data_IF_116338469255
#
_entry.id   IF_116338469255
#
_cell.length_a   1.000
_cell.length_b   1.000
_cell.length_c   1.000
_cell.angle_alpha   90.00
_cell.angle_beta   90.00
_cell.angle_gamma   90.00
#
_symmetry.space_group_name_H-M   'P 1'
#
loop_
_entity.id
_entity.type
_entity.pdbx_description
1 polymer ?
#
# COMPACT_ATOMS: atom_id res chain seq x y z
N UNK A 1 -2.48 -72.15 -7.12
CA UNK A 1 -1.44 -72.21 -7.35
C UNK A 1 -1.31 -71.68 -9.24
N UNK A 2 -0.88 -70.58 -9.29
CA UNK A 2 0.47 -69.56 -8.80
C UNK A 2 0.15 -68.45 -9.65
N UNK A 3 -0.40 -67.23 -9.01
CA UNK A 3 0.29 -66.07 -8.53
C UNK A 3 1.69 -65.30 -9.91
N UNK A 4 1.55 -63.98 -9.62
CA UNK A 4 2.16 -63.03 -10.35
C UNK A 4 2.19 -63.22 -11.70
N UNK A 5 1.61 -61.44 -12.30
CA UNK A 5 3.05 -59.98 -11.24
C UNK A 5 1.75 -58.99 -11.64
N UNK A 6 1.67 -58.06 -10.64
CA UNK A 6 1.79 -56.66 -10.50
C UNK A 6 2.83 -55.71 -11.39
N UNK A 7 2.19 -54.96 -12.38
CA UNK A 7 2.77 -53.78 -12.71
C UNK A 7 2.18 -52.25 -12.80
N UNK A 8 2.81 -51.64 -11.78
CA UNK A 8 2.06 -50.24 -11.49
C UNK A 8 2.67 -49.39 -12.49
N UNK A 9 2.14 -49.13 -13.50
CA UNK A 9 2.28 -48.10 -13.93
C UNK A 9 1.42 -46.68 -13.43
N UNK A 10 2.16 -45.76 -13.10
CA UNK A 10 2.01 -44.32 -12.16
C UNK A 10 1.06 -43.18 -13.42
N UNK A 11 -0.02 -43.35 -13.44
CA UNK A 11 -0.62 -42.31 -14.32
C UNK A 11 -0.45 -41.13 -13.50
N UNK A 12 0.51 -40.53 -14.08
CA UNK A 12 0.44 -38.55 -13.68
C UNK A 12 -0.80 -38.02 -13.95
N UNK A 13 -1.86 -37.65 -13.32
CA UNK A 13 -2.69 -36.61 -14.30
C UNK A 13 -1.41 -35.46 -13.89
N UNK A 14 -1.29 -34.48 -15.29
CA UNK A 14 -1.13 -33.45 -15.37
C UNK A 14 -2.50 -32.35 -14.96
N UNK A 15 -2.34 -32.35 -13.61
CA UNK A 15 -3.36 -31.24 -13.07
C UNK A 15 -3.20 -30.12 -13.71
N UNK A 16 -3.28 -29.91 -14.65
CA UNK A 16 -3.59 -27.78 -15.24
C UNK A 16 -4.39 -27.14 -14.19
N UNK A 17 -3.40 -26.77 -13.72
CA UNK A 17 -3.82 -25.73 -12.62
C UNK A 17 -4.11 -24.46 -13.80
N UNK A 18 -5.56 -24.54 -13.53
CA UNK A 18 -5.95 -23.48 -13.96
C UNK A 18 -6.22 -22.07 -13.54
N UNK A 19 -4.92 -21.45 -13.84
CA UNK A 19 -4.90 -20.12 -13.24
C UNK A 19 -6.60 -19.82 -13.15
N UNK A 20 -7.28 -19.45 -11.96
CA UNK A 20 -8.31 -17.92 -12.40
C UNK A 20 -8.04 -16.80 -12.12
N UNK A 21 -8.58 -16.34 -13.44
CA UNK A 21 -7.54 -14.98 -14.46
C UNK A 21 -8.79 -13.93 -13.14
N UNK A 22 -8.00 -13.56 -12.17
CA UNK A 22 -8.64 -11.93 -12.19
C UNK A 22 -7.80 -10.97 -12.90
N UNK A 23 -8.46 -11.13 -13.81
CA UNK A 23 -8.06 -9.68 -15.27
C UNK A 23 -8.60 -8.10 -14.49
N UNK A 24 -7.78 -7.89 -14.39
CA UNK A 24 -7.66 -6.30 -13.83
C UNK A 24 -6.96 -5.93 -15.15
N UNK A 25 -7.03 -5.22 -15.66
CA UNK A 25 -7.07 -4.64 -17.24
C UNK A 25 -5.58 -3.66 -17.03
N UNK A 26 -5.21 -3.66 -15.69
CA UNK A 26 -3.83 -3.20 -15.47
C UNK A 26 -2.80 -3.57 -15.93
N UNK A 27 -3.22 -5.31 -15.88
CA UNK A 27 -2.00 -6.30 -16.35
C UNK A 27 -1.81 -6.17 -17.69
N UNK A 28 -2.60 -5.66 -18.54
CA UNK A 28 -2.38 -4.77 -20.16
C UNK A 28 -1.77 -3.45 -20.35
N UNK A 29 -1.45 -3.25 -19.04
CA UNK A 29 -0.66 -1.80 -19.22
C UNK A 29 0.83 -1.95 -19.08
N UNK A 30 1.28 -1.61 -20.42
CA UNK A 30 3.29 -1.98 -20.78
C UNK A 30 3.61 -1.07 -19.89
N UNK A 31 3.35 -0.19 -19.71
CA UNK A 31 4.64 0.99 -18.65
C UNK A 31 3.87 1.06 -17.33
N UNK A 32 4.75 -0.15 -16.71
CA UNK A 32 4.44 -0.08 -15.21
C UNK A 32 5.98 -0.66 -14.75
N UNK A 33 6.14 -0.29 -13.25
CA UNK A 33 7.34 -0.42 -12.08
C UNK A 33 6.54 -0.88 -10.79
N UNK A 34 7.18 -1.83 -9.97
CA UNK A 34 6.87 -1.90 -8.57
C UNK A 34 8.49 -1.26 -7.88
N UNK A 35 7.73 -0.73 -6.49
CA UNK A 35 8.50 -0.39 -5.80
C UNK A 35 7.92 -0.56 -4.31
N UNK A 36 8.51 -0.65 -3.17
CA UNK A 36 7.95 -0.86 -2.36
C UNK A 36 8.78 -2.01 -1.32
N UNK A 37 10.36 -2.64 -2.14
CA UNK A 37 10.35 -4.03 -1.40
C UNK A 37 11.37 -3.70 -0.30
N UNK A 38 11.05 -4.53 0.55
CA UNK A 38 11.81 -4.51 1.87
C UNK A 38 13.30 -4.64 2.06
N UNK A 39 13.73 -5.45 1.54
CA UNK A 39 14.87 -5.94 1.07
C UNK A 39 16.03 -4.13 0.04
N UNK A 40 14.73 -3.71 0.06
CA UNK A 40 15.38 -2.24 -0.56
C UNK A 40 15.81 -1.07 -0.18
N UNK A 41 14.08 -1.28 0.79
CA UNK A 41 14.43 -0.15 2.41
C UNK A 41 15.37 -0.37 2.77
N UNK A 42 15.74 -1.25 3.33
CA UNK A 42 16.79 -2.28 4.15
C UNK A 42 18.23 -1.02 4.01
N UNK A 43 18.42 -0.95 2.60
CA UNK A 43 19.71 -0.60 2.28
C UNK A 43 19.70 0.73 2.49
N UNK A 44 18.40 1.65 2.32
CA UNK A 44 18.78 3.06 2.25
C UNK A 44 18.64 3.49 3.38
N UNK A 45 19.16 5.34 3.54
CA UNK A 45 18.99 5.83 4.96
C UNK A 45 17.81 5.58 6.03
N UNK A 46 18.46 5.57 7.00
CA UNK A 46 17.35 5.54 7.93
C UNK A 46 17.10 7.13 8.30
N UNK A 47 15.88 7.03 9.04
CA UNK A 47 15.81 8.10 10.01
C UNK A 47 14.96 7.95 11.31
N UNK A 48 14.87 8.49 12.32
CA UNK A 48 14.43 8.17 13.32
C UNK A 48 13.27 8.91 13.79
N UNK A 49 12.08 8.38 14.87
CA UNK A 49 11.15 9.14 15.43
C UNK A 49 11.71 9.26 16.66
N UNK A 50 11.68 10.95 16.89
CA UNK A 50 11.54 11.54 18.27
C UNK A 50 10.11 11.76 18.90
N UNK A 51 9.60 11.58 20.29
CA UNK A 51 8.50 11.75 20.77
C UNK A 51 8.51 13.76 20.76
N UNK A 52 7.24 14.00 20.82
CA UNK A 52 6.60 15.43 20.45
C UNK A 52 5.59 15.68 21.46
N UNK A 53 4.88 16.68 21.68
CA UNK A 53 3.48 16.64 22.19
C UNK A 53 2.51 17.07 21.38
N UNK A 54 1.37 16.29 22.14
CA UNK A 54 0.07 16.22 21.12
C UNK A 54 -0.53 17.92 20.65
N UNK A 55 -0.16 19.20 21.13
CA UNK A 55 0.02 20.24 21.04
C UNK A 55 0.91 20.26 20.06
N UNK A 56 2.14 20.17 19.67
CA UNK A 56 2.86 20.65 18.09
C UNK A 56 2.40 19.29 17.14
N UNK A 57 1.73 18.65 17.06
CA UNK A 57 0.90 17.37 16.16
C UNK A 57 -0.29 18.57 15.72
N UNK A 58 -1.09 18.38 16.62
CA UNK A 58 -2.29 18.96 16.08
C UNK A 58 -2.14 21.01 15.92
N UNK A 59 -1.59 21.54 15.78
CA UNK A 59 -1.25 22.41 15.01
C UNK A 59 -0.66 22.44 13.73
N UNK A 60 -0.20 21.44 13.27
CA UNK A 60 0.13 20.83 11.99
C UNK A 60 -1.56 20.60 11.13
N UNK A 61 -1.14 21.13 9.91
CA UNK A 61 -2.59 20.39 8.73
C UNK A 61 -2.53 19.22 8.37
N UNK A 62 -3.92 19.07 8.64
CA UNK A 62 -4.37 17.56 7.83
C UNK A 62 -3.39 17.64 6.65
N UNK A 63 -2.87 16.34 6.13
CA UNK A 63 -3.15 16.50 4.73
C UNK A 63 -4.05 15.80 3.85
N UNK A 64 -4.79 16.60 3.14
CA UNK A 64 -6.00 15.87 2.31
C UNK A 64 -5.43 15.74 1.08
N UNK A 65 -4.53 15.03 0.50
CA UNK A 65 -4.01 14.95 -0.71
C UNK A 65 -5.02 13.97 -2.22
N UNK A 66 -5.34 12.66 -1.34
CA UNK A 66 -5.73 12.25 -2.48
C UNK A 66 -7.94 12.64 -2.01
N UNK A 67 -8.61 13.26 -3.43
CA UNK A 67 -9.77 13.49 -3.07
C UNK A 67 -10.70 12.01 -3.69
N UNK A 68 -11.79 11.65 -2.91
CA UNK A 68 -12.33 10.43 -3.94
C UNK A 68 -13.96 11.38 -4.46
N UNK A 69 -13.26 11.48 -5.99
CA UNK A 69 -14.24 11.68 -6.87
C UNK A 69 -15.27 11.01 -7.14
N UNK A 70 -16.31 11.48 -8.24
CA UNK A 70 -17.11 10.20 -8.47
C UNK A 70 -16.53 9.58 -9.84
N UNK A 71 -16.38 8.00 -9.50
CA UNK A 71 -16.11 7.07 -10.27
C UNK A 71 -17.23 6.68 -11.50
N UNK A 72 -17.34 5.95 -12.75
CA UNK A 72 -17.97 5.09 -13.25
C UNK A 72 -17.63 3.79 -12.42
N UNK A 73 -19.29 3.36 -12.03
CA UNK A 73 -19.83 2.10 -11.50
C UNK A 73 -20.14 1.08 -12.01
N UNK A 74 -20.23 -0.05 -12.70
CA UNK A 74 -21.11 -0.36 -13.27
C UNK A 74 -20.72 -2.43 -13.03
N UNK A 75 -21.67 -3.44 -13.02
CA UNK A 75 -21.67 -4.65 -12.54
C UNK A 75 -20.00 -4.77 -11.41
N UNK A 76 -20.27 -4.29 -10.41
CA UNK A 76 -19.05 -4.65 -9.49
C UNK A 76 -17.68 -4.79 -9.93
N UNK A 77 -17.51 -3.29 -10.75
CA UNK A 77 -16.51 -2.31 -11.30
C UNK A 77 -16.87 -1.08 -11.14
N UNK A 78 -15.18 -0.82 -11.30
CA UNK A 78 -15.20 0.16 -11.00
C UNK A 78 -14.34 0.93 -12.42
N UNK A 79 -14.54 2.14 -13.08
CA UNK A 79 -13.72 2.50 -13.89
C UNK A 79 -12.80 4.24 -13.62
N UNK A 80 -11.58 3.85 -13.68
CA UNK A 80 -10.11 5.23 -13.91
C UNK A 80 -10.33 5.23 -15.25
N UNK A 81 -10.86 6.67 -15.72
CA UNK A 81 -9.95 7.27 -17.28
C UNK A 81 -9.09 7.92 -17.04
N UNK A 82 -7.73 7.54 -17.87
CA UNK A 82 -6.99 8.16 -17.89
C UNK A 82 -6.85 8.51 -19.70
N UNK A 83 -5.45 9.52 -20.08
CA UNK A 83 -5.79 10.23 -21.14
C UNK A 83 -5.72 9.09 -22.67
N UNK A 84 -5.05 8.37 -21.99
CA UNK A 84 -4.31 6.80 -22.82
C UNK A 84 -5.29 5.97 -23.13
N UNK A 85 -6.38 5.65 -22.40
CA UNK A 85 -7.48 4.11 -22.10
C UNK A 85 -8.56 4.84 -20.77
N UNK A 86 -9.77 3.66 -20.54
CA UNK A 86 -10.36 3.42 -19.25
C UNK A 86 -9.88 1.80 -18.97
N UNK A 87 -9.47 2.12 -17.39
CA UNK A 87 -8.83 1.04 -16.72
C UNK A 87 -9.89 0.81 -16.15
N UNK A 88 -10.33 -0.56 -15.94
CA UNK A 88 -11.06 -1.60 -15.63
C UNK A 88 -10.77 -2.22 -14.28
N UNK A 89 -11.40 -1.99 -12.79
CA UNK A 89 -10.79 -2.69 -12.18
C UNK A 89 -12.66 -3.23 -11.57
N UNK A 90 -12.07 -4.39 -10.59
CA UNK A 90 -13.34 -5.69 -10.03
C UNK A 90 -13.05 -4.90 -8.38
N UNK A 91 -14.38 -4.27 -8.28
CA UNK A 91 -14.67 -3.74 -6.98
C UNK A 91 -14.35 -4.92 -5.84
N UNK A 92 -14.25 -4.01 -4.88
CA UNK A 92 -14.23 -4.96 -3.21
C UNK A 92 -15.19 -4.94 -2.49
N UNK A 93 -15.37 -6.25 -2.15
CA UNK A 93 -16.58 -6.52 -1.97
C UNK A 93 -16.74 -7.39 -0.68
N UNK A 94 -18.41 -6.84 0.30
CA UNK A 94 -18.36 -8.19 1.73
C UNK A 94 -18.35 -8.97 1.70
N UNK A 95 -18.76 -9.82 0.38
CA UNK A 95 -18.03 -11.69 0.30
C UNK A 95 -17.11 -11.96 -0.65
N UNK A 96 -15.93 -11.29 -0.90
CA UNK A 96 -15.42 -11.13 -2.13
C UNK A 96 -13.58 -10.66 -1.74
N UNK A 97 -12.70 -11.95 -1.07
CA UNK A 97 -11.57 -11.19 -0.63
C UNK A 97 -10.39 -10.74 -1.58
N UNK A 98 -11.25 -10.46 -3.03
CA UNK A 98 -10.50 -10.43 -4.22
C UNK A 98 -11.12 -9.14 -4.70
N UNK A 99 -10.22 -8.04 -4.67
CA UNK A 99 -11.14 -6.93 -5.74
C UNK A 99 -10.16 -5.54 -5.15
N UNK A 100 -10.82 -4.57 -5.79
CA UNK A 100 -10.08 -3.23 -5.60
C UNK A 100 -10.97 -2.05 -5.19
N UNK A 101 -10.43 -1.25 -4.56
CA UNK A 101 -10.57 0.21 -3.58
C UNK A 101 -9.99 1.31 -4.23
N UNK A 102 -11.21 2.11 -4.64
CA UNK A 102 -10.45 3.57 -5.52
C UNK A 102 -10.27 4.41 -4.27
N UNK A 103 -9.44 4.82 -4.01
CA UNK A 103 -8.84 5.82 -2.86
C UNK A 103 -9.34 7.63 -2.90
N UNK A 104 -9.00 7.78 -4.47
CA UNK A 104 -9.51 9.00 -4.92
C UNK A 104 -7.98 9.21 -5.57
N UNK A 105 -8.27 10.84 -5.87
CA UNK A 105 -7.08 11.33 -7.15
C UNK A 105 -6.26 12.42 -6.35
N UNK A 106 -5.40 12.44 -7.10
CA UNK A 106 -4.33 13.60 -6.48
C UNK A 106 -4.18 14.89 -7.45
N UNK A 107 -4.71 16.13 -7.62
CA UNK A 107 -4.67 16.74 -8.82
C UNK A 107 -2.99 17.93 -9.09
N UNK A 108 -2.11 16.99 -8.11
CA UNK A 108 -1.13 18.14 -7.53
C UNK A 108 -0.39 17.11 -7.98
N UNK A 109 -0.41 16.06 -8.34
CA UNK A 109 0.79 14.43 -8.67
C UNK A 109 0.09 13.79 -10.25
N UNK A 110 -1.48 14.26 -10.29
CA UNK A 110 -1.84 14.09 -11.80
C UNK A 110 -2.07 11.98 -11.34
N UNK A 111 -2.19 11.94 -10.61
CA UNK A 111 -2.44 10.12 -10.21
C UNK A 111 -3.88 9.70 -9.29
N UNK A 112 -4.11 8.81 -10.02
CA UNK A 112 -5.11 8.10 -9.01
C UNK A 112 -4.51 6.81 -8.05
N UNK A 113 -5.23 6.65 -7.01
CA UNK A 113 -4.64 5.68 -5.67
C UNK A 113 -5.99 4.50 -5.79
N UNK A 114 -5.66 3.27 -5.80
CA UNK A 114 -6.06 2.28 -5.69
C UNK A 114 -5.75 1.68 -4.86
N UNK A 115 -6.43 0.83 -3.82
CA UNK A 115 -5.85 -0.73 -3.08
C UNK A 115 -6.23 -1.78 -3.50
N UNK A 116 -5.88 -2.72 -3.80
CA UNK A 116 -5.57 -3.74 -4.79
C UNK A 116 -5.76 -5.06 -2.89
N UNK A 117 -6.74 -5.83 -2.99
CA UNK A 117 -6.83 -6.88 -2.10
C UNK A 117 -6.48 -8.07 -2.84
N UNK A 118 -6.19 -9.28 -2.27
CA UNK A 118 -6.24 -10.41 -3.13
C UNK A 118 -6.08 -11.59 -1.78
N UNK A 119 -6.40 -12.59 -1.82
CA UNK A 119 -6.26 -13.72 -1.19
C UNK A 119 -6.41 -14.90 -1.86
N UNK A 120 -4.58 -15.27 -1.85
CA UNK A 120 -4.30 -16.88 -2.37
C UNK A 120 -3.74 -17.64 -1.36
N UNK A 121 -4.31 -19.03 -1.42
CA UNK A 121 -3.85 -20.09 -0.33
C UNK A 121 -3.82 -19.25 1.10
N UNK A 122 -5.11 -18.81 1.68
CA UNK A 122 -5.11 -18.66 3.06
C UNK A 122 -4.45 -17.11 3.54
N UNK A 123 -3.65 -17.20 2.84
CA UNK A 123 -2.61 -15.32 3.16
C UNK A 123 -3.53 -14.56 2.03
N UNK A 124 -3.66 -13.34 2.48
CA UNK A 124 -4.13 -11.87 1.76
C UNK A 124 -2.81 -11.22 1.71
N UNK A 125 -3.01 -10.41 1.05
CA UNK A 125 -2.08 -9.68 0.18
C UNK A 125 -2.73 -7.77 -0.30
N UNK A 126 -2.42 -7.10 -0.09
CA UNK A 126 -2.28 -5.91 -0.03
C UNK A 126 -1.95 -5.13 -1.02
N UNK A 127 -1.98 -4.10 -2.17
CA UNK A 127 -1.21 -3.33 -3.00
C UNK A 127 -1.30 -1.92 -3.04
N UNK A 128 -0.80 -1.14 -2.98
CA UNK A 128 -1.23 0.08 -3.61
C UNK A 128 -0.90 0.66 -4.88
N UNK A 129 -1.73 1.22 -5.63
CA UNK A 129 -1.67 0.91 -7.33
C UNK A 129 -1.51 2.89 -7.61
N UNK A 130 -1.18 3.10 -8.13
CA UNK A 130 -0.30 4.86 -8.27
C UNK A 130 -0.85 4.81 -9.83
N UNK A 131 -1.83 5.20 -10.08
CA UNK A 131 -1.60 5.26 -11.70
C UNK A 131 -1.96 7.11 -12.45
N UNK A 132 -0.94 6.88 -13.36
CA UNK A 132 -0.76 8.70 -13.85
C UNK A 132 -1.45 9.03 -15.02
N UNK A 133 -2.46 9.52 -14.45
CA UNK A 133 -3.50 9.91 -15.89
C UNK A 133 -3.22 10.75 -17.03
N UNK A 134 -2.49 11.23 -17.17
CA UNK A 134 -1.66 11.54 -18.23
C UNK A 134 -0.81 10.63 -19.37
N UNK A 135 0.04 9.74 -18.64
CA UNK A 135 0.84 8.45 -19.14
C UNK A 135 0.22 7.34 -19.15
N UNK A 136 -0.73 6.89 -18.19
CA UNK A 136 -1.14 5.87 -18.00
C UNK A 136 0.06 4.56 -17.20
N UNK A 137 1.21 5.31 -16.61
CA UNK A 137 2.44 5.04 -15.77
C UNK A 137 1.62 4.26 -14.60
N UNK A 138 2.14 2.61 -14.25
CA UNK A 138 1.74 2.88 -13.53
C UNK A 138 2.82 2.31 -11.99
N UNK A 139 2.56 2.92 -10.65
CA UNK A 139 3.68 2.35 -9.64
C UNK A 139 2.80 1.55 -9.19
N UNK A 140 3.22 0.12 -8.88
CA UNK A 140 2.86 -0.97 -8.16
C UNK A 140 3.47 -0.88 -6.22
N UNK A 141 3.08 0.12 -5.76
CA UNK A 141 3.80 -0.31 -4.21
C UNK A 141 3.39 -1.38 -3.68
N UNK A 142 4.41 -2.49 -3.39
CA UNK A 142 4.64 -3.12 -2.60
C UNK A 142 4.25 -3.06 -1.27
N UNK A 143 3.92 -3.93 -0.59
CA UNK A 143 3.61 -4.28 0.85
C UNK A 143 5.11 -4.13 1.85
N UNK A 144 4.49 -3.91 2.69
CA UNK A 144 6.68 -3.77 3.57
C UNK A 144 6.36 -5.14 4.50
N UNK A 145 5.51 -6.05 4.06
CA UNK A 145 4.71 -7.21 4.95
C UNK A 145 3.37 -7.51 4.89
N UNK A 146 2.47 -8.06 5.35
CA UNK A 146 1.58 -9.09 5.16
C UNK A 146 0.33 -7.75 4.38
N UNK A 147 -0.53 -8.30 4.16
CA UNK A 147 -1.94 -7.38 4.25
C UNK A 147 -2.98 -6.12 4.03
N UNK A 148 -1.64 -5.13 3.97
CA UNK A 148 -2.09 -3.59 4.17
C UNK A 148 -0.96 -2.59 3.85
N UNK A 149 -1.32 -1.53 3.09
CA UNK A 149 -0.35 -0.12 2.26
C UNK A 149 -1.25 0.54 2.64
N UNK A 150 -0.78 1.38 3.69
CA UNK A 150 -1.65 2.81 3.84
C UNK A 150 -1.67 3.88 2.78
N UNK A 151 -2.25 4.41 2.50
CA UNK A 151 -2.39 5.70 1.61
C UNK A 151 -1.57 6.67 1.96
N UNK A 152 -1.00 6.54 0.68
CA UNK A 152 0.62 7.32 0.80
C UNK A 152 0.67 8.75 1.07
N UNK A 153 0.61 9.63 1.75
CA UNK A 153 0.74 11.13 2.47
C UNK A 153 1.53 11.90 1.96
N UNK A 154 1.18 13.33 0.97
CA UNK A 154 2.47 13.88 0.73
C UNK A 154 3.05 14.99 1.31
N UNK A 155 4.04 15.46 1.57
CA UNK A 155 4.59 16.80 1.67
C UNK A 155 4.22 18.01 1.32
N UNK A 156 4.68 19.05 2.25
CA UNK A 156 3.54 19.94 1.56
C UNK A 156 3.82 20.73 0.30
N UNK A 157 4.94 20.47 -0.17
CA UNK A 157 5.40 21.00 -1.63
C UNK A 157 5.49 19.56 -2.46
N UNK A 158 5.12 18.77 -2.43
CA UNK A 158 5.08 17.59 -2.97
C UNK A 158 5.93 16.77 -3.47
N UNK A 159 7.49 16.91 -2.80
CA UNK A 159 8.76 16.62 -2.91
C UNK A 159 9.17 15.26 -2.42
N UNK A 160 8.00 14.85 -1.14
CA UNK A 160 8.26 13.70 -0.93
C UNK A 160 6.89 13.00 -0.28
N UNK A 161 6.19 11.48 -0.22
CA UNK A 161 5.30 10.82 0.42
C UNK A 161 5.88 9.96 0.95
N UNK A 162 5.04 10.12 2.20
CA UNK A 162 5.09 8.86 3.31
C UNK A 162 4.12 8.05 3.05
N UNK A 163 4.81 6.68 3.27
CA UNK A 163 3.67 5.74 3.43
C UNK A 163 4.02 4.33 4.82
N UNK A 164 3.17 3.83 5.32
CA UNK A 164 3.69 3.02 6.37
C UNK A 164 2.64 1.97 6.27
N UNK A 165 3.09 0.87 6.76
CA UNK A 165 2.19 -0.43 7.43
C UNK A 165 2.79 -0.49 9.03
N UNK A 166 1.36 -0.73 9.61
CA UNK A 166 1.14 -1.23 11.04
C UNK A 166 1.53 -2.35 11.42
N UNK A 167 1.95 -2.92 12.28
CA UNK A 167 2.27 -4.12 13.21
C UNK A 167 1.13 -5.01 13.00
N UNK A 168 1.13 -6.05 12.58
CA UNK A 168 0.24 -7.26 12.16
C UNK A 168 1.03 -8.62 12.79
N UNK A 169 -0.36 -9.29 12.83
CA UNK A 169 -0.28 -10.88 14.10
C UNK A 169 1.61 -11.72 13.61
N UNK A 170 1.90 -11.77 12.32
CA UNK A 170 3.01 -11.86 11.77
C UNK A 170 4.39 -10.97 11.70
N UNK A 171 4.06 -9.92 11.59
CA UNK A 171 5.33 -9.00 11.71
C UNK A 171 4.78 -7.22 12.39
N UNK A 172 5.59 -7.76 13.94
CA UNK A 172 5.52 -6.75 14.86
C UNK A 172 6.16 -5.63 14.60
N UNK A 173 6.89 -5.21 13.44
CA UNK A 173 7.51 -4.00 12.72
C UNK A 173 6.46 -3.59 12.50
N UNK A 174 6.54 -1.53 13.11
CA UNK A 174 6.14 -0.92 12.12
C UNK A 174 7.21 -0.33 11.08
N UNK A 175 6.44 -0.79 10.18
CA UNK A 175 7.18 -0.39 8.94
C UNK A 175 6.81 1.39 8.32
N UNK A 176 7.71 2.26 8.11
CA UNK A 176 7.58 3.42 7.48
C UNK A 176 8.83 4.23 6.79
N UNK A 177 7.87 3.83 5.44
CA UNK A 177 8.89 4.13 3.84
C UNK A 177 8.47 5.18 3.35
N UNK A 178 9.61 6.28 2.77
CA UNK A 178 9.39 7.52 1.73
C UNK A 178 9.88 7.50 0.82
N UNK A 179 8.89 7.78 -0.27
CA UNK A 179 9.19 7.95 -1.82
C UNK A 179 9.57 9.46 -1.94
N UNK A 180 10.62 9.74 -2.97
CA UNK A 180 10.81 10.81 -3.17
C UNK A 180 9.99 11.32 -4.92
N UNK A 181 9.27 12.44 -4.86
CA UNK A 181 8.88 12.92 -5.81
C UNK A 181 9.72 13.41 -6.87
N UNK A 182 9.95 13.08 -7.81
CA UNK A 182 10.55 14.00 -8.92
C UNK A 182 10.25 14.42 -10.25
N UNK A 183 9.16 15.19 -10.14
CA UNK A 183 8.63 16.20 -11.29
C UNK A 183 8.79 16.18 -12.76
N UNK A 184 10.55 16.47 -12.71
CA UNK A 184 11.05 16.69 -13.94
C UNK A 184 11.75 15.70 -14.43
N UNK A 185 11.36 14.32 -14.11
CA UNK A 185 11.74 13.03 -14.63
C UNK A 185 10.55 12.27 -15.60
N UNK A 186 11.31 11.56 -16.53
CA UNK A 186 10.41 10.87 -17.20
C UNK A 186 9.28 10.12 -15.52
N UNK A 187 7.81 9.12 -16.37
CA UNK A 187 7.27 8.54 -15.65
C UNK A 187 8.20 7.68 -14.90
N UNK A 188 8.86 7.05 -15.89
CA UNK A 188 9.41 5.73 -14.97
C UNK A 188 10.30 6.10 -13.94
N UNK A 189 11.19 7.40 -13.70
CA UNK A 189 11.78 7.91 -12.48
C UNK A 189 11.12 9.02 -11.52
N UNK A 190 9.91 9.32 -11.81
CA UNK A 190 9.01 10.08 -11.08
C UNK A 190 8.78 9.71 -9.68
N UNK A 191 8.77 8.70 -9.32
CA UNK A 191 8.66 7.85 -8.10
C UNK A 191 10.01 7.12 -7.53
N UNK A 192 10.72 7.37 -7.08
CA UNK A 192 11.60 6.62 -5.95
C UNK A 192 12.05 6.68 -4.65
N UNK A 193 12.28 5.09 -4.20
CA UNK A 193 12.31 4.69 -2.85
C UNK A 193 13.45 5.57 -2.19
N UNK A 194 13.27 6.42 -1.07
CA UNK A 194 14.47 7.31 -0.73
C UNK A 194 15.06 7.00 0.67
N UNK A 195 14.06 6.61 1.87
CA UNK A 195 14.33 6.25 3.15
C UNK A 195 13.47 5.68 3.88
N UNK A 196 13.65 4.27 4.95
CA UNK A 196 12.69 4.47 5.91
C UNK A 196 13.11 4.74 7.48
N UNK A 197 12.41 3.91 8.26
CA UNK A 197 12.03 3.61 9.72
C UNK A 197 11.68 2.30 9.76
N UNK A 198 12.06 1.46 10.73
CA UNK A 198 11.71 -0.01 11.28
C UNK A 198 11.51 0.34 12.23
N UNK A 199 10.41 0.08 13.27
CA UNK A 199 10.05 0.35 14.55
C UNK A 199 9.37 -1.51 15.38
N UNK A 200 9.98 -1.66 16.24
CA UNK A 200 9.80 -2.63 16.97
C UNK A 200 9.33 -2.21 18.33
N UNK A 201 8.19 -1.62 18.95
CA UNK A 201 7.94 -1.00 19.81
C UNK A 201 6.38 -1.43 19.98
N UNK A 202 6.00 -1.98 19.34
CA UNK A 202 4.15 -2.35 19.31
C UNK A 202 3.59 -1.00 18.86
N UNK A 203 4.00 -0.03 18.25
CA UNK A 203 3.18 0.96 18.27
C UNK A 203 3.01 1.00 16.76
N UNK A 204 1.27 1.68 16.22
CA UNK A 204 0.83 1.68 15.40
C UNK A 204 0.44 2.91 14.98
N UNK A 205 0.42 3.17 13.53
CA UNK A 205 0.16 5.07 13.29
C UNK A 205 -1.08 4.97 12.82
N UNK A 206 -1.73 5.92 13.65
CA UNK A 206 -3.10 6.47 13.22
C UNK A 206 -3.30 7.48 12.19
N UNK A 207 -2.72 8.49 12.13
CA UNK A 207 -2.52 9.49 11.55
C UNK A 207 -1.15 10.14 11.48
N UNK A 208 -0.85 10.52 9.62
CA UNK A 208 0.24 11.88 9.76
C UNK A 208 0.07 13.25 9.05
N UNK A 209 0.99 13.73 9.81
CA UNK A 209 0.64 15.15 9.07
C UNK A 209 2.68 15.83 8.70
N UNK A 210 2.26 16.72 7.79
CA UNK A 210 3.56 16.96 7.57
C UNK A 210 3.76 18.09 8.21
N UNK A 211 4.71 18.89 8.55
CA UNK A 211 4.62 20.51 8.84
C UNK A 211 5.32 21.26 7.61
N UNK A 212 6.15 20.51 6.97
CA UNK A 212 6.94 21.29 5.36
C UNK A 212 7.43 20.08 4.58
N UNK A 213 8.70 20.02 4.19
CA UNK A 213 9.03 19.11 2.90
C UNK A 213 9.50 18.19 3.70
N UNK A 214 10.28 18.82 4.96
CA UNK A 214 11.73 17.49 5.83
C UNK A 214 11.19 16.78 6.96
N UNK A 215 9.93 17.37 7.94
CA UNK A 215 9.07 17.12 9.12
C UNK A 215 8.19 16.13 9.08
N UNK A 216 7.95 14.95 9.16
CA UNK A 216 6.55 14.26 9.46
C UNK A 216 6.56 14.58 10.91
N UNK A 217 4.86 14.55 11.66
CA UNK A 217 4.20 13.98 12.66
C UNK A 217 3.50 13.06 12.55
N UNK A 218 3.40 12.32 13.79
CA UNK A 218 2.85 10.82 13.64
C UNK A 218 1.77 10.94 14.92
N UNK A 219 0.69 10.70 14.93
CA UNK A 219 -0.04 9.93 15.94
C UNK A 219 -0.38 8.69 16.02
N UNK A 220 0.39 8.14 16.81
CA UNK A 220 0.71 6.87 17.09
C UNK A 220 -0.64 6.36 18.32
N UNK A 221 -0.52 4.93 18.24
CA UNK A 221 -1.48 4.38 19.48
C UNK A 221 -0.76 2.78 19.48
N UNK A 222 -1.28 2.35 20.62
CA UNK A 222 -0.91 1.08 21.47
C UNK A 222 -2.54 0.92 21.97
N UNK A 223 -2.68 -0.26 21.09
CA UNK A 223 -4.27 -0.96 21.46
C UNK A 223 -3.72 -2.16 22.73
N UNK A 224 -4.95 -2.23 23.98
CA UNK A 224 -5.33 -3.26 24.50
C UNK A 224 -6.50 -3.53 25.35
N UNK A 225 -6.67 -4.06 25.38
CA UNK A 225 -8.21 -4.53 26.03
C UNK A 225 -8.83 -4.51 27.14
N UNK A 226 -9.62 -3.75 27.99
CA UNK A 226 -10.01 -3.49 29.05
C UNK A 226 -10.98 -5.13 29.51
N UNK A 227 -11.13 -4.76 30.77
CA UNK A 227 -11.81 -5.54 31.16
C UNK A 227 -13.04 -6.74 30.81
N UNK A 228 -13.63 -6.09 29.59
CA UNK A 228 -14.78 -6.45 29.23
C UNK A 228 -14.10 -7.37 27.68
N UNK A 229 -13.20 -6.83 27.36
CA UNK A 229 -12.22 -7.38 26.01
C UNK A 229 -12.97 -6.36 24.88
N UNK A 230 -12.81 -5.24 24.83
CA UNK A 230 -13.10 -4.34 24.74
C UNK A 230 -11.95 -3.50 23.95
N UNK A 231 -11.70 -3.33 22.98
CA UNK A 231 -10.38 -2.61 22.51
C UNK A 231 -10.14 -0.78 22.87
N UNK A 232 -8.99 -0.64 23.56
CA UNK A 232 -8.87 1.06 23.94
C UNK A 232 -7.52 0.98 23.16
N UNK A 233 -7.70 2.64 22.75
CA UNK A 233 -6.37 2.83 21.98
C UNK A 233 -5.72 4.28 23.24
N UNK A 234 -4.58 4.05 23.42
CA UNK A 234 -3.50 5.08 24.01
C UNK A 234 -2.70 5.57 22.90
N UNK A 235 -2.92 6.78 23.35
CA UNK A 235 -2.02 7.93 21.85
C UNK A 235 -0.73 8.19 22.31
N UNK A 236 0.46 8.42 21.15
CA UNK A 236 1.48 8.89 21.92
C UNK A 236 2.07 9.63 20.01
N UNK A 237 2.77 10.75 20.68
CA UNK A 237 2.99 11.72 19.36
C UNK A 237 4.50 11.55 19.03
N UNK A 238 4.86 11.67 18.02
CA UNK A 238 6.13 11.33 17.42
C UNK A 238 6.31 12.93 16.18
N UNK A 239 7.45 12.44 15.99
CA UNK A 239 8.35 13.24 14.72
C UNK A 239 9.61 12.57 14.24
N UNK A 240 9.40 13.07 12.75
CA UNK A 240 10.60 12.40 12.24
C UNK A 240 11.00 14.15 11.16
N UNK A 241 12.58 13.50 10.90
CA UNK A 241 13.07 14.48 10.08
C UNK A 241 13.92 13.36 8.80
N UNK A 242 13.47 14.08 7.77
CA UNK A 242 14.01 13.35 6.60
C UNK A 242 15.11 14.01 5.53
N UNK A 243 16.10 13.63 6.25
CA UNK A 243 17.56 14.39 4.98
C UNK A 243 17.48 14.27 3.97
#
# INVERSE_FOLDING_TARGET
MQSCEKKNEKTTEKTSIKNNETNSEIDTVKDKIEIGFVDTFEKLPKFVIDPTSEAEFNVQAETKDFVVDKIEKSNNCFYIQTSKQKLKFKEYGDNEHNGSEYLGFNKNLDLFAVQNNSVTEGLGFAEMTLIHRSTNFVYEIISLGDWSVSLPKMSMNNKFMVYFQNPEYESKTLSIAVLKIDKTQPSKHFLKEYSSCFVDNGLSIEEIRWKNDDKIYFKMYKSSLDENGNEFKTYKYYFAKIN
#
